data_IF_278496691032
#
_entry.id   IF_278496691032
#
_cell.length_a   1.000
_cell.length_b   1.000
_cell.length_c   1.000
_cell.angle_alpha   90.00
_cell.angle_beta   90.00
_cell.angle_gamma   90.00
#
_symmetry.space_group_name_H-M   'P 1'
#
loop_
_entity.id
_entity.type
_entity.pdbx_description
1 polymer ?
#
# COMPACT_ATOMS: atom_id res chain seq x y z
N UNK A 1 -0.24 2.88 -12.32
CA UNK A 1 -1.45 3.35 -12.00
C UNK A 1 -2.11 3.34 -13.24
N UNK A 2 -3.65 3.27 -13.68
CA UNK A 2 -4.21 3.62 -15.19
C UNK A 2 -4.47 4.82 -15.04
N UNK A 3 -5.00 5.64 -15.83
CA UNK A 3 -5.96 7.13 -15.36
C UNK A 3 -6.80 6.95 -17.10
N UNK A 4 -8.02 7.67 -16.85
CA UNK A 4 -8.97 8.24 -17.68
C UNK A 4 -8.78 9.34 -18.08
N UNK A 5 -9.11 10.42 -19.25
CA UNK A 5 -9.73 11.13 -19.61
C UNK A 5 -11.12 11.31 -20.03
N UNK A 6 -12.17 11.71 -18.88
CA UNK A 6 -13.48 11.78 -19.04
C UNK A 6 -14.31 12.87 -19.97
N UNK A 7 -13.11 13.76 -20.33
CA UNK A 7 -13.62 14.66 -21.54
C UNK A 7 -12.50 15.31 -22.22
N UNK A 8 -12.37 14.62 -23.30
CA UNK A 8 -10.71 14.49 -23.85
C UNK A 8 -11.24 15.62 -25.48
N UNK A 9 -12.49 16.21 -25.23
CA UNK A 9 -12.63 16.90 -26.71
C UNK A 9 -12.99 18.41 -26.22
N UNK A 10 -12.33 18.33 -25.02
CA UNK A 10 -12.81 20.13 -24.20
C UNK A 10 -12.02 21.24 -24.40
N UNK A 11 -11.70 21.93 -25.31
CA UNK A 11 -11.26 22.95 -25.89
C UNK A 11 -11.09 23.86 -25.02
N UNK A 12 -11.51 24.05 -23.92
CA UNK A 12 -11.73 25.49 -23.01
C UNK A 12 -11.60 24.79 -21.82
N UNK A 13 -11.07 23.43 -21.17
CA UNK A 13 -10.68 22.89 -19.94
C UNK A 13 -9.52 22.35 -20.17
N UNK A 14 -8.46 22.44 -19.19
CA UNK A 14 -7.31 21.57 -18.84
C UNK A 14 -8.01 20.13 -19.19
N UNK A 15 -6.96 18.80 -19.73
CA UNK A 15 -7.51 17.74 -19.48
C UNK A 15 -7.06 17.03 -17.93
N UNK A 16 -8.75 16.57 -17.41
CA UNK A 16 -8.50 16.24 -16.18
C UNK A 16 -8.29 14.68 -16.13
N UNK A 17 -7.44 14.28 -15.76
CA UNK A 17 -7.13 12.82 -15.83
C UNK A 17 -7.34 12.13 -14.12
N UNK A 18 -8.30 11.47 -14.00
CA UNK A 18 -8.61 10.17 -13.35
C UNK A 18 -8.28 8.92 -13.19
N UNK A 19 -8.10 8.91 -11.47
CA UNK A 19 -7.44 7.01 -11.54
C UNK A 19 -8.89 6.12 -11.41
N UNK A 20 -8.74 5.35 -12.68
CA UNK A 20 -9.14 4.05 -12.14
C UNK A 20 -9.55 3.91 -10.10
N UNK A 21 -10.57 3.12 -9.81
CA UNK A 21 -10.37 2.31 -8.91
C UNK A 21 -9.50 0.99 -9.06
N UNK A 22 -8.77 0.79 -6.93
CA UNK A 22 -7.91 -0.32 -6.91
C UNK A 22 -8.30 -1.11 -7.63
N UNK A 23 -9.65 -1.77 -8.05
CA UNK A 23 -9.95 -3.12 -8.08
C UNK A 23 -9.62 -3.15 -10.10
N UNK A 24 -10.38 -1.82 -10.32
CA UNK A 24 -10.31 -1.99 -12.17
C UNK A 24 -8.35 -1.66 -12.42
N UNK A 25 -7.68 -0.93 -11.47
CA UNK A 25 -6.59 -1.05 -11.84
C UNK A 25 -5.51 -2.24 -11.47
N UNK A 26 -6.23 -3.28 -10.70
CA UNK A 26 -5.51 -4.61 -10.61
C UNK A 26 -5.96 -5.49 -11.85
N UNK A 27 -7.15 -4.77 -12.50
CA UNK A 27 -7.66 -5.87 -13.11
C UNK A 27 -7.03 -5.61 -14.66
N UNK A 28 -7.10 -4.03 -14.81
CA UNK A 28 -6.42 -3.80 -15.89
C UNK A 28 -5.11 -4.11 -16.23
N UNK A 29 -3.87 -3.84 -15.18
CA UNK A 29 -2.43 -4.19 -14.68
C UNK A 29 -2.20 -5.41 -14.96
N UNK A 30 -3.28 -6.44 -14.55
CA UNK A 30 -3.18 -7.49 -14.87
C UNK A 30 -3.22 -8.17 -16.63
N UNK A 31 -4.36 -7.64 -17.06
CA UNK A 31 -4.64 -8.32 -18.17
C UNK A 31 -3.09 -7.26 -19.19
N UNK A 32 -2.38 -6.06 -18.82
CA UNK A 32 -2.10 -5.55 -19.58
C UNK A 32 -0.33 -6.18 -19.72
N UNK A 33 0.37 -6.78 -17.91
CA UNK A 33 0.78 -7.90 -18.09
C UNK A 33 1.21 -9.40 -18.55
N UNK A 34 -0.15 -9.66 -18.54
CA UNK A 34 -0.66 -10.75 -19.41
C UNK A 34 -0.08 -10.79 -20.85
N UNK A 35 0.04 -9.77 -21.89
CA UNK A 35 -0.03 -9.38 -22.60
C UNK A 35 -1.10 -9.12 -23.75
N UNK A 36 -2.75 -8.93 -22.66
CA UNK A 36 -4.00 -9.01 -23.46
C UNK A 36 -4.10 -8.34 -24.22
N UNK A 37 -4.58 -8.18 -25.27
CA UNK A 37 -5.15 -7.59 -25.85
C UNK A 37 -6.19 -5.89 -25.31
N UNK A 38 -7.00 -6.28 -24.65
CA UNK A 38 -8.27 -5.85 -23.99
C UNK A 38 -8.23 -6.45 -22.33
N UNK A 39 -8.56 -5.66 -21.56
CA UNK A 39 -9.44 -5.67 -20.05
C UNK A 39 -10.56 -5.20 -20.25
N UNK A 40 -11.81 -5.96 -19.90
CA UNK A 40 -12.80 -6.30 -19.76
C UNK A 40 -13.51 -5.83 -18.43
N UNK A 41 -14.51 -4.85 -18.92
CA UNK A 41 -15.65 -4.65 -17.50
C UNK A 41 -16.74 -4.67 -17.69
N UNK A 42 -18.10 -4.60 -16.70
CA UNK A 42 -19.15 -4.85 -16.73
C UNK A 42 -19.59 -3.73 -18.23
N UNK A 43 -19.51 -2.65 -17.73
CA UNK A 43 -19.92 -1.36 -18.60
C UNK A 43 -18.97 -0.79 -19.60
N UNK A 44 -18.05 -1.68 -19.72
CA UNK A 44 -16.47 -0.55 -21.18
C UNK A 44 -15.61 -1.91 -20.99
N UNK A 45 -14.87 -1.78 -22.11
CA UNK A 45 -13.66 -2.17 -22.01
C UNK A 45 -12.40 -1.29 -22.06
N UNK A 46 -11.50 -1.78 -21.83
CA UNK A 46 -10.31 -0.80 -22.70
C UNK A 46 -9.08 -1.46 -23.47
N UNK A 47 -9.02 -1.11 -24.71
CA UNK A 47 -8.61 -1.58 -25.62
C UNK A 47 -6.70 -1.05 -25.73
N UNK A 48 -5.96 -1.88 -25.41
CA UNK A 48 -4.82 -1.17 -25.15
C UNK A 48 -4.03 -0.92 -25.97
N UNK A 49 -4.05 -1.47 -27.45
CA UNK A 49 -3.54 -0.90 -29.04
C UNK A 49 -3.84 0.38 -29.32
N UNK A 50 -5.36 0.64 -29.22
CA UNK A 50 -5.75 2.00 -29.31
C UNK A 50 -5.35 2.73 -28.02
N UNK A 51 -5.18 2.35 -26.47
CA UNK A 51 -4.76 3.09 -25.65
C UNK A 51 -6.37 3.95 -25.76
N UNK A 52 -7.64 3.70 -25.60
CA UNK A 52 -9.06 4.05 -25.16
C UNK A 52 -9.68 2.85 -24.26
N UNK A 53 -10.34 3.43 -23.56
CA UNK A 53 -12.27 2.58 -23.22
C UNK A 53 -12.97 3.11 -23.93
N UNK A 54 -13.77 2.10 -24.19
CA UNK A 54 -14.90 1.78 -24.76
C UNK A 54 -15.83 1.55 -24.53
N UNK A 55 -17.34 2.11 -24.10
CA UNK A 55 -18.46 1.67 -23.47
C UNK A 55 -18.92 0.72 -24.34
N UNK A 56 -19.55 -0.31 -23.29
CA UNK A 56 -20.08 -1.52 -23.95
C UNK A 56 -21.48 -1.43 -24.88
N UNK A 57 -22.19 -0.37 -24.23
CA UNK A 57 -23.35 -0.17 -24.99
C UNK A 57 -23.43 1.08 -25.94
N UNK A 58 -22.23 1.63 -26.11
CA UNK A 58 -22.16 2.91 -26.81
C UNK A 58 -20.73 3.43 -27.37
N UNK A 59 -20.62 3.12 -28.55
CA UNK A 59 -19.05 2.88 -29.34
C UNK A 59 -18.69 4.38 -29.10
N UNK A 60 -19.63 5.18 -29.13
CA UNK A 60 -19.44 6.32 -29.69
C UNK A 60 -18.59 7.42 -28.37
N UNK A 61 -19.10 6.43 -27.02
CA UNK A 61 -18.52 7.12 -25.84
C UNK A 61 -17.42 6.55 -25.50
N UNK A 62 -16.02 7.12 -26.07
CA UNK A 62 -14.66 6.76 -26.24
C UNK A 62 -13.95 7.86 -24.91
N UNK A 63 -12.75 7.09 -24.01
CA UNK A 63 -11.71 7.89 -23.24
C UNK A 63 -10.91 7.33 -23.68
N UNK A 64 -9.89 8.20 -24.01
CA UNK A 64 -8.36 7.97 -23.94
C UNK A 64 -7.79 7.73 -22.74
N UNK A 65 -6.93 6.70 -22.16
CA UNK A 65 -6.60 5.85 -21.63
C UNK A 65 -5.10 6.12 -21.59
N UNK A 66 -3.90 5.97 -20.14
CA UNK A 66 -2.68 6.23 -20.08
C UNK A 66 -2.46 5.67 -18.80
N UNK A 67 -1.55 4.45 -18.75
CA UNK A 67 -0.52 4.19 -17.88
C UNK A 67 -0.03 5.31 -17.62
N UNK A 68 0.32 5.63 -16.15
CA UNK A 68 0.94 5.97 -15.19
C UNK A 68 1.96 5.27 -14.40
N UNK A 69 2.96 4.82 -15.03
CA UNK A 69 4.45 4.00 -13.94
C UNK A 69 4.65 4.95 -12.90
N UNK A 70 4.35 4.49 -11.75
CA UNK A 70 4.61 5.69 -10.63
C UNK A 70 6.20 5.32 -10.26
N UNK A 71 7.07 6.55 -9.67
CA UNK A 71 8.82 5.75 -9.34
C UNK A 71 8.56 5.88 -7.99
N UNK A 72 9.68 5.36 -7.26
CA UNK A 72 9.57 5.45 -6.14
C UNK A 72 9.73 6.28 -5.09
N UNK A 73 10.11 7.26 -6.11
CA UNK A 73 10.12 8.74 -5.57
C UNK A 73 8.65 9.68 -5.41
N UNK A 74 7.77 9.33 -6.00
CA UNK A 74 6.14 9.89 -6.04
C UNK A 74 5.57 9.37 -5.13
N UNK A 75 6.02 8.27 -4.04
CA UNK A 75 5.21 7.66 -2.98
C UNK A 75 5.48 9.07 -2.04
N UNK A 76 4.24 9.17 -2.04
CA UNK A 76 3.92 10.28 -0.72
C UNK A 76 3.53 9.04 0.20
N UNK A 77 4.47 8.84 0.89
CA UNK A 77 5.13 8.03 2.59
C UNK A 77 4.58 9.19 3.29
N UNK A 78 3.42 9.21 4.60
CA UNK A 78 3.23 9.78 5.63
C UNK A 78 4.52 9.89 6.21
N UNK A 79 5.59 11.36 6.23
CA UNK A 79 6.53 11.34 6.84
C UNK A 79 6.14 11.22 8.30
N UNK A 80 4.74 11.48 8.87
CA UNK A 80 4.51 11.40 10.22
C UNK A 80 4.51 9.92 10.50
N UNK A 81 4.63 8.77 9.93
CA UNK A 81 4.70 7.61 10.44
C UNK A 81 6.26 6.81 10.73
N UNK A 82 7.10 7.42 9.53
CA UNK A 82 8.73 7.34 10.04
C UNK A 82 9.12 7.80 11.10
N UNK A 83 8.77 8.61 11.86
CA UNK A 83 8.76 8.96 13.02
C UNK A 83 9.78 8.56 13.98
N UNK A 84 11.16 8.69 14.06
CA UNK A 84 12.11 7.68 15.31
C UNK A 84 10.62 7.36 16.49
N UNK A 85 10.50 6.16 16.64
CA UNK A 85 10.09 5.82 17.72
C UNK A 85 11.01 6.67 18.49
N UNK A 86 10.87 6.83 20.37
CA UNK A 86 11.72 7.19 20.80
C UNK A 86 12.24 6.05 21.50
N UNK A 87 12.66 4.74 21.00
CA UNK A 87 13.42 3.30 21.32
C UNK A 87 14.72 4.20 21.90
N UNK A 88 14.49 4.74 22.92
CA UNK A 88 16.01 4.93 23.62
C UNK A 88 17.21 3.86 23.40
N UNK A 89 18.43 4.12 22.78
CA UNK A 89 19.40 3.62 22.09
C UNK A 89 20.33 2.63 22.93
N UNK A 90 19.85 2.15 24.23
CA UNK A 90 20.61 1.58 25.34
C UNK A 90 19.38 0.85 26.40
N UNK A 91 18.20 0.76 26.48
CA UNK A 91 17.64 0.25 27.39
C UNK A 91 16.26 -0.78 26.38
N UNK A 92 16.54 -2.04 27.40
CA UNK A 92 15.58 -3.40 26.94
C UNK A 92 14.12 -2.97 27.02
N UNK A 93 13.59 -3.53 25.97
CA UNK A 93 11.84 -3.43 26.16
C UNK A 93 11.28 -3.70 27.20
N UNK A 94 11.71 -4.66 27.84
CA UNK A 94 11.17 -5.31 29.23
C UNK A 94 11.26 -4.14 30.19
N UNK A 95 9.88 -2.91 30.28
CA UNK A 95 9.91 -2.22 31.57
C UNK A 95 9.10 -0.76 31.68
N UNK A 96 9.65 -0.14 30.66
CA UNK A 96 9.13 1.26 30.28
C UNK A 96 7.27 1.43 29.63
N UNK A 97 7.06 0.34 28.76
CA UNK A 97 5.53 0.45 28.58
C UNK A 97 4.36 -0.29 29.15
N UNK A 98 4.75 -0.19 30.95
CA UNK A 98 3.73 -1.03 31.76
C UNK A 98 2.78 -2.05 31.59
N UNK A 99 3.22 -2.86 30.24
CA UNK A 99 2.56 -4.35 29.74
C UNK A 99 3.56 -5.35 29.64
N UNK A 100 3.72 -6.02 30.54
CA UNK A 100 4.13 -7.72 30.69
C UNK A 100 3.09 -8.62 30.15
N UNK A 101 3.37 -9.11 29.52
CA UNK A 101 2.19 -10.48 28.29
C UNK A 101 2.31 -11.47 29.92
N UNK A 102 0.62 -11.92 30.08
CA UNK A 102 0.26 -12.95 30.82
C UNK A 102 1.23 -13.96 31.00
N UNK A 103 1.29 -14.43 29.61
CA UNK A 103 2.45 -15.58 29.89
C UNK A 103 3.57 -15.38 30.46
N UNK A 104 4.26 -13.95 30.06
CA UNK A 104 5.65 -13.68 30.96
C UNK A 104 5.86 -14.36 32.74
N UNK A 105 4.26 -13.52 32.84
CA UNK A 105 4.56 -13.55 34.36
C UNK A 105 3.87 -15.23 34.90
N UNK A 106 3.15 -15.66 34.15
CA UNK A 106 2.71 -17.03 34.64
C UNK A 106 4.40 -18.23 34.44
N UNK A 107 4.76 -17.97 33.14
CA UNK A 107 6.18 -18.29 33.33
C UNK A 107 7.16 -18.50 34.29
N UNK A 108 7.40 -16.84 34.82
CA UNK A 108 8.30 -16.22 35.79
C UNK A 108 7.49 -17.07 37.34
N UNK A 109 6.27 -17.51 37.85
CA UNK A 109 5.71 -17.87 38.78
C UNK A 109 5.87 -19.72 38.92
N UNK A 110 6.09 -20.30 37.52
CA UNK A 110 6.38 -21.68 37.46
C UNK A 110 7.64 -21.77 37.63
N UNK A 111 8.98 -21.06 36.93
CA UNK A 111 10.15 -20.94 37.40
C UNK A 111 10.57 -21.00 38.59
N UNK A 112 10.24 -19.95 39.65
CA UNK A 112 10.05 -19.20 40.75
C UNK A 112 11.10 -18.11 40.28
N UNK A 113 11.42 -17.61 39.83
CA UNK A 113 12.52 -16.57 39.67
C UNK A 113 11.63 -15.18 40.40
N UNK A 114 12.37 -14.33 40.51
CA UNK A 114 12.59 -13.09 40.60
C UNK A 114 12.73 -12.31 39.52
N UNK A 115 12.17 -11.13 39.81
CA UNK A 115 11.85 -10.14 38.37
C UNK A 115 13.30 -9.64 37.55
N UNK A 116 14.53 -9.66 38.39
CA UNK A 116 15.52 -9.56 38.14
C UNK A 116 16.21 -10.60 37.35
N UNK A 117 15.93 -11.79 37.57
CA UNK A 117 16.82 -12.63 36.98
C UNK A 117 16.10 -12.71 35.75
N UNK A 118 15.34 -12.24 34.96
CA UNK A 118 14.25 -12.27 33.73
C UNK A 118 15.56 -12.25 32.81
N UNK A 119 15.24 -12.76 31.70
CA UNK A 119 16.53 -13.04 30.51
C UNK A 119 16.18 -11.16 29.83
N UNK A 120 15.12 -11.05 29.93
CA UNK A 120 15.05 -9.50 29.48
C UNK A 120 15.63 -8.24 30.74
N UNK A 121 16.56 -8.38 30.93
CA UNK A 121 16.69 -7.52 32.73
C UNK A 121 18.51 -8.15 32.46
N UNK A 122 18.93 -9.43 31.90
CA UNK A 122 20.41 -9.73 31.71
C UNK A 122 20.83 -8.79 30.49
N UNK A 123 21.96 -7.41 30.83
CA UNK A 123 22.77 -7.06 29.84
C UNK A 123 22.93 -7.83 28.83
N UNK A 124 23.79 -8.72 29.31
CA UNK A 124 24.27 -9.97 28.20
C UNK A 124 24.50 -10.72 26.98
N UNK A 125 22.37 -10.84 27.50
CA UNK A 125 21.77 -11.40 26.60
C UNK A 125 20.99 -10.61 25.43
N UNK A 126 20.83 -9.21 26.01
CA UNK A 126 20.19 -8.33 24.51
C UNK A 126 21.34 -7.71 23.61
N UNK A 127 20.83 -8.24 22.61
CA UNK A 127 21.85 -7.44 21.07
C UNK A 127 21.54 -5.81 21.32
N UNK A 128 23.32 -5.24 21.19
CA UNK A 128 22.65 -3.84 21.19
C UNK A 128 22.51 -3.78 19.81
#
# INVERSE_FOLDING_TARGET
MWQSNPNPWSSSEPAKWSHYSDVENLITERAYMNGEKRAIFDHYYIDFETNRQISNTDNYRQRPVKRVVRKREDKHLREERFVDLPVTTGRSFGGEYGWVSPFIIEVRRDLKLEPDELPSKKPDIIPI
#
